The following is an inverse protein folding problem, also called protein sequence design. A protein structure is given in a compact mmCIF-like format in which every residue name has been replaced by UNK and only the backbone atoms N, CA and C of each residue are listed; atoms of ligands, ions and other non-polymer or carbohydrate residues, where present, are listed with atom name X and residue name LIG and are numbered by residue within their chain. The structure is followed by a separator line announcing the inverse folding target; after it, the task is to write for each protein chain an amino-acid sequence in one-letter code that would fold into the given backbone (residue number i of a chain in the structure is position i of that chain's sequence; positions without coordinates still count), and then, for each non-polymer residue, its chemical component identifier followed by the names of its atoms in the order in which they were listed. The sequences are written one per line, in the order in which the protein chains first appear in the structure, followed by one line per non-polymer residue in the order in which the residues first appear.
data_IF_127752403231
#
_entry.id   IF_127752403231
#
_cell.length_a   1.000
_cell.length_b   1.000
_cell.length_c   1.000
_cell.angle_alpha   90.00
_cell.angle_beta   90.00
_cell.angle_gamma   90.00
#
_symmetry.space_group_name_H-M   'P 1'
#
loop_
_entity.id
_entity.type
_entity.pdbx_description
1 polymer ?
#
# COMPACT_ATOMS: atom_id res chain seq x y z
N UNK A 1 13.40 0.68 -34.41
CA UNK A 1 14.60 0.57 -33.38
C UNK A 1 14.94 1.32 -32.38
N UNK A 2 14.05 1.27 -31.30
CA UNK A 2 14.22 2.22 -29.83
C UNK A 2 15.65 1.97 -29.32
N UNK A 3 16.32 2.82 -29.56
CA UNK A 3 17.46 2.68 -28.56
C UNK A 3 17.21 2.86 -26.82
N UNK A 4 17.15 1.84 -26.54
CA UNK A 4 17.13 1.50 -25.29
C UNK A 4 18.68 2.18 -24.11
N UNK A 5 18.11 3.18 -24.13
CA UNK A 5 19.63 3.99 -22.78
C UNK A 5 19.10 3.18 -21.40
N UNK A 6 19.68 1.85 -21.88
CA UNK A 6 20.74 1.86 -20.55
C UNK A 6 21.28 2.85 -19.65
N UNK A 7 20.24 3.86 -18.81
CA UNK A 7 20.82 4.52 -17.66
C UNK A 7 21.43 3.87 -16.45
N UNK A 8 22.68 3.98 -16.38
CA UNK A 8 23.15 3.41 -15.18
C UNK A 8 22.00 3.90 -13.75
N UNK A 9 21.42 3.06 -13.44
CA UNK A 9 20.71 3.10 -12.21
C UNK A 9 21.50 3.31 -11.27
N UNK A 10 21.61 4.30 -10.55
CA UNK A 10 22.00 4.48 -9.55
C UNK A 10 21.97 4.30 -7.91
N UNK A 11 21.74 3.23 -7.79
CA UNK A 11 21.35 2.73 -6.50
C UNK A 11 22.28 3.16 -5.22
N UNK A 12 21.47 3.68 -4.39
CA UNK A 12 21.84 3.79 -3.21
C UNK A 12 21.67 3.45 -2.31
N UNK A 13 22.21 2.53 -1.81
CA UNK A 13 22.03 2.07 0.07
C UNK A 13 22.63 2.51 1.05
N UNK A 14 21.31 2.74 1.58
CA UNK A 14 21.57 3.51 3.22
C UNK A 14 21.71 2.01 4.13
N UNK A 15 22.86 2.12 4.85
CA UNK A 15 22.94 1.26 5.96
C UNK A 15 21.93 1.95 7.48
N UNK A 16 21.16 1.60 7.73
CA UNK A 16 20.89 1.96 9.14
C UNK A 16 20.36 0.87 10.15
N UNK A 17 20.79 1.19 11.49
CA UNK A 17 20.57 0.30 12.17
C UNK A 17 19.09 0.13 12.83
N UNK A 18 17.94 1.34 12.54
CA UNK A 18 16.91 1.83 12.91
C UNK A 18 16.23 1.99 11.50
N UNK A 19 14.55 1.52 11.30
CA UNK A 19 13.83 2.29 10.52
C UNK A 19 13.65 3.76 10.66
N UNK A 20 14.64 4.62 10.03
CA UNK A 20 14.16 5.88 10.28
C UNK A 20 12.36 6.14 10.53
N UNK A 21 12.56 7.29 11.11
CA UNK A 21 11.35 8.13 11.49
C UNK A 21 11.29 9.08 10.47
N UNK A 22 9.54 9.44 10.09
CA UNK A 22 9.79 10.62 8.99
C UNK A 22 10.50 11.84 8.84
N UNK A 23 10.85 12.41 10.30
CA UNK A 23 12.28 13.52 10.15
C UNK A 23 13.12 13.02 9.72
N UNK A 24 13.42 11.92 9.94
CA UNK A 24 15.33 11.25 9.54
C UNK A 24 15.34 10.92 8.15
N UNK A 25 13.75 10.58 7.58
CA UNK A 25 13.52 10.77 6.08
C UNK A 25 13.79 11.65 5.13
N UNK A 26 12.97 12.64 5.80
CA UNK A 26 13.51 14.28 5.22
C UNK A 26 14.64 14.79 5.59
N UNK A 27 15.30 14.26 6.55
CA UNK A 27 17.20 14.81 6.24
C UNK A 27 18.25 13.76 5.74
N UNK A 28 17.43 12.61 5.35
CA UNK A 28 18.24 11.73 4.23
C UNK A 28 17.96 12.36 3.04
N UNK A 29 16.60 12.94 2.75
CA UNK A 29 16.16 13.01 0.86
C UNK A 29 16.96 14.48 0.83
N UNK A 30 17.00 15.29 2.12
CA UNK A 30 17.67 17.09 1.71
C UNK A 30 19.20 16.70 1.90
N UNK A 31 20.00 15.67 2.51
CA UNK A 31 21.19 15.25 2.29
C UNK A 31 21.30 14.54 0.96
N UNK A 32 20.81 14.01 0.70
CA UNK A 32 20.61 13.47 -1.15
C UNK A 32 21.10 14.43 -2.14
N UNK A 33 19.32 14.99 -1.64
CA UNK A 33 19.58 16.25 -2.87
C UNK A 33 21.63 17.34 -2.91
N UNK A 34 21.47 16.98 -1.69
CA UNK A 34 22.92 18.31 -1.85
C UNK A 34 24.12 17.32 -1.94
N UNK A 35 23.79 15.94 -1.91
CA UNK A 35 25.41 15.24 -2.39
C UNK A 35 25.40 14.84 -3.74
N UNK A 36 23.84 14.38 -4.35
CA UNK A 36 23.71 13.92 -5.72
C UNK A 36 23.79 15.59 -6.63
N UNK A 37 24.17 16.44 -6.19
CA UNK A 37 23.75 17.82 -6.55
C UNK A 37 22.46 17.77 -8.09
N UNK A 38 21.36 17.06 -7.36
CA UNK A 38 20.01 16.66 -8.20
C UNK A 38 19.36 18.25 -7.67
N UNK A 39 18.20 18.36 -8.44
CA UNK A 39 17.03 19.45 -7.80
C UNK A 39 16.50 18.43 -6.85
N UNK A 40 15.55 18.92 -6.27
CA UNK A 40 14.74 17.98 -4.81
C UNK A 40 13.74 17.15 -5.96
N UNK A 41 13.70 17.84 -6.59
CA UNK A 41 12.20 16.58 -7.40
C UNK A 41 12.61 16.10 -8.61
N UNK A 42 14.49 15.97 -8.40
CA UNK A 42 14.75 14.90 -9.43
C UNK A 42 15.94 14.03 -8.67
N UNK A 43 15.93 13.49 -7.25
CA UNK A 43 16.14 13.26 -6.41
C UNK A 43 15.64 11.51 -6.66
N UNK A 44 16.55 10.34 -7.17
CA UNK A 44 15.50 9.34 -6.82
C UNK A 44 15.56 8.93 -5.37
N UNK A 45 13.43 8.88 -5.22
CA UNK A 45 13.01 8.19 -3.99
C UNK A 45 13.79 7.60 -3.47
N UNK A 46 14.12 7.95 -2.10
CA UNK A 46 15.51 6.79 -0.96
C UNK A 46 14.08 6.38 -1.27
N UNK A 47 14.89 4.74 -0.96
CA UNK A 47 14.41 3.74 -0.91
C UNK A 47 14.74 3.35 0.72
N UNK A 48 14.61 4.12 1.64
CA UNK A 48 15.36 3.76 3.21
C UNK A 48 14.13 2.88 3.36
N UNK A 49 14.41 1.67 4.23
CA UNK A 49 14.05 0.85 4.90
C UNK A 49 12.71 1.27 5.60
N UNK A 50 11.61 0.97 5.13
CA UNK A 50 10.57 1.29 5.66
C UNK A 50 9.33 0.16 6.54
N UNK A 51 8.96 0.30 7.30
CA UNK A 51 8.00 -0.62 7.86
C UNK A 51 7.00 -1.07 6.98
N UNK A 52 6.51 -2.25 6.95
CA UNK A 52 5.50 -2.14 6.04
C UNK A 52 4.03 -3.12 7.35
N UNK A 53 2.66 -2.10 6.75
CA UNK A 53 1.62 -2.47 7.99
C UNK A 53 0.92 -3.36 7.00
N UNK A 54 0.86 -4.34 7.55
CA UNK A 54 -0.61 -5.63 6.92
C UNK A 54 -1.98 -5.02 7.73
N UNK A 55 -2.82 -4.60 6.16
CA UNK A 55 -4.56 -4.26 6.36
C UNK A 55 -5.57 -5.19 5.88
N UNK A 56 -6.33 -5.10 5.98
CA UNK A 56 -7.78 -5.50 5.40
C UNK A 56 -8.98 -4.83 5.70
N UNK A 57 -9.94 -5.03 4.41
CA UNK A 57 -10.85 -4.53 4.70
C UNK A 57 -11.74 -5.72 4.40
N UNK A 58 -12.97 -5.19 5.68
CA UNK A 58 -13.98 -6.14 5.52
C UNK A 58 -15.20 -5.57 5.38
N UNK A 59 -16.56 -6.30 5.48
CA UNK A 59 -18.00 -5.77 4.98
C UNK A 59 -18.35 -5.39 3.90
N UNK A 60 -17.63 -5.57 2.34
CA UNK A 60 -17.23 -5.19 1.20
C UNK A 60 -18.14 -6.61 0.43
N UNK A 61 -19.47 -6.14 -0.19
CA UNK A 61 -19.95 -7.00 -1.34
C UNK A 61 -18.70 -7.70 -2.10
N UNK A 62 -18.64 -8.87 -2.48
CA UNK A 62 -17.40 -9.49 -3.58
C UNK A 62 -18.48 -9.52 -4.80
N UNK A 63 -19.43 -9.03 -5.26
CA UNK A 63 -20.02 -8.68 -6.05
C UNK A 63 -20.55 -7.57 -6.60
N UNK A 64 -20.01 -6.36 -7.25
CA UNK A 64 -20.02 -5.64 -8.02
C UNK A 64 -21.44 -5.52 -8.50
N UNK A 65 -21.98 -4.14 -8.42
CA UNK A 65 -23.24 -4.08 -9.62
C UNK A 65 -22.49 -4.01 -11.04
N UNK A 66 -24.07 -4.53 -12.03
CA UNK A 66 -23.46 -4.94 -13.43
C UNK A 66 -22.79 -3.70 -14.33
N UNK A 67 -23.37 -2.31 -13.93
CA UNK A 67 -23.11 -1.04 -14.24
C UNK A 67 -21.81 -0.53 -13.82
N UNK A 68 -20.31 -1.36 -13.24
CA UNK A 68 -19.19 -0.68 -13.17
C UNK A 68 -18.06 -1.13 -13.96
N UNK A 69 -18.57 -2.27 -14.53
CA UNK A 69 -17.22 -2.76 -15.54
C UNK A 69 -18.90 -2.91 -17.23
N UNK A 70 -17.90 -2.42 -18.05
CA UNK A 70 -18.82 -1.82 -19.71
C UNK A 70 -18.20 -3.00 -20.22
N UNK A 71 -17.71 -4.62 -19.24
CA UNK A 71 -17.39 -6.11 -19.91
C UNK A 71 -18.33 -7.03 -19.62
N UNK A 72 -19.57 -6.32 -18.36
CA UNK A 72 -20.44 -7.49 -17.86
C UNK A 72 -20.29 -8.08 -16.39
N UNK A 73 -19.02 -7.47 -16.03
CA UNK A 73 -18.03 -8.61 -15.17
C UNK A 73 -19.13 -7.94 -13.73
N UNK A 74 -19.42 -8.63 -12.87
CA UNK A 74 -19.77 -7.81 -11.54
C UNK A 74 -18.74 -8.71 -10.55
N UNK A 75 -17.96 -8.71 -10.56
CA UNK A 75 -16.72 -9.48 -9.85
C UNK A 75 -15.79 -8.21 -9.20
N UNK A 76 -16.14 -7.56 -7.68
CA UNK A 76 -14.60 -6.62 -7.69
C UNK A 76 -13.51 -6.96 -7.59
N UNK A 77 -12.95 -5.71 -8.41
CA UNK A 77 -11.24 -5.87 -8.90
C UNK A 77 -10.50 -5.21 -7.96
N UNK A 78 -9.20 -5.67 -8.01
CA UNK A 78 -8.38 -4.69 -6.94
C UNK A 78 -8.72 -2.95 -7.62
N UNK A 79 -8.52 -2.84 -8.84
CA UNK A 79 -8.87 -1.51 -9.52
C UNK A 79 -10.19 -0.29 -8.70
N UNK A 80 -11.23 -1.01 -8.58
CA UNK A 80 -12.12 -0.73 -8.24
C UNK A 80 -11.96 -0.21 -6.58
N UNK A 81 -11.02 -1.50 -6.15
CA UNK A 81 -10.64 -0.84 -4.46
C UNK A 81 -9.52 0.37 -4.49
N UNK A 82 -8.78 0.59 -5.68
CA UNK A 82 -7.78 1.21 -5.86
C UNK A 82 -8.70 3.24 -5.87
N UNK A 83 -9.52 2.50 -6.95
CA UNK A 83 -10.41 3.67 -7.28
C UNK A 83 -11.23 4.25 -6.27
N UNK A 84 -11.72 3.93 -5.31
CA UNK A 84 -12.99 3.75 -3.91
C UNK A 84 -11.39 4.59 -2.68
N UNK A 85 -10.25 3.89 -2.80
CA UNK A 85 -9.43 4.35 -1.76
C UNK A 85 -8.85 5.74 -2.34
N UNK A 86 -8.72 6.09 -3.48
CA UNK A 86 -7.81 7.58 -3.82
C UNK A 86 -8.48 8.21 -3.46
N UNK A 87 -10.36 7.97 -3.48
CA UNK A 87 -11.55 9.22 -3.51
C UNK A 87 -11.50 8.78 -2.25
N UNK A 88 -11.30 8.58 -1.26
CA UNK A 88 -11.81 8.67 0.58
C UNK A 88 -10.79 9.15 1.05
N UNK A 89 -11.19 10.32 1.89
CA UNK A 89 -10.18 11.28 2.81
C UNK A 89 -9.19 9.99 3.73
N UNK A 90 -10.16 9.13 4.31
CA UNK A 90 -9.87 8.07 5.32
C UNK A 90 -8.27 7.62 4.72
N UNK A 91 -8.09 7.55 2.95
CA UNK A 91 -6.57 7.60 2.59
C UNK A 91 -5.68 8.44 2.20
N UNK A 92 -6.16 9.47 2.32
CA UNK A 92 -5.28 10.82 2.52
C UNK A 92 -3.84 10.56 2.88
N UNK A 93 -2.70 10.66 2.15
CA UNK A 93 -1.05 10.67 2.67
C UNK A 93 -1.25 9.44 3.28
N UNK A 94 -1.61 8.43 2.39
CA UNK A 94 -1.23 6.51 3.06
C UNK A 94 -0.78 6.37 1.42
N UNK A 95 0.54 6.02 1.85
CA UNK A 95 1.13 5.02 0.52
C UNK A 95 1.10 3.50 0.76
N UNK A 96 0.37 3.11 -0.56
CA UNK A 96 0.57 1.61 -0.87
C UNK A 96 1.57 1.07 -1.28
N UNK A 97 2.05 -0.26 -0.19
CA UNK A 97 3.26 -0.96 -0.86
C UNK A 97 2.81 -1.40 -1.66
N UNK A 98 1.77 -2.46 -1.83
CA UNK A 98 1.47 -3.19 -2.82
C UNK A 98 0.17 -2.97 -3.65
N UNK A 99 -0.41 -3.47 -4.76
CA UNK A 99 -1.60 -3.43 -5.14
C UNK A 99 -3.02 -4.02 -4.10
N UNK A 100 -3.78 -3.77 -3.89
CA UNK A 100 -4.74 -4.72 -3.01
C UNK A 100 -5.15 -5.76 -3.94
N UNK A 101 -5.30 -6.97 -2.69
CA UNK A 101 -5.94 -7.82 -3.56
C UNK A 101 -7.38 -8.60 -2.80
N UNK A 102 -8.05 -8.92 -3.80
CA UNK A 102 -9.26 -8.86 -3.27
C UNK A 102 -9.55 -10.41 -3.19
N UNK A 103 -10.26 -10.98 -2.23
CA UNK A 103 -10.51 -12.57 -1.80
C UNK A 103 -11.78 -12.96 -1.77
N UNK A 104 -12.73 -13.88 -1.64
CA UNK A 104 -14.01 -14.06 -0.71
C UNK A 104 -13.54 -14.33 0.14
N UNK A 105 -14.07 -14.08 1.09
CA UNK A 105 -14.20 -14.12 2.43
C UNK A 105 -14.25 -15.77 2.71
N UNK A 106 -15.55 -16.52 1.98
CA UNK A 106 -15.41 -18.24 1.96
C UNK A 106 -15.41 -18.52 0.86
N UNK A 107 -15.00 -19.83 0.14
CA UNK A 107 -15.95 -20.08 -0.58
C UNK A 107 -17.12 -19.57 -1.48
N UNK A 108 -18.05 -19.65 -0.56
CA UNK A 108 -19.24 -19.59 -0.70
C UNK A 108 -20.20 -18.44 -0.43
N UNK A 109 -19.19 -17.59 0.48
CA UNK A 109 -19.71 -16.35 0.68
C UNK A 109 -19.90 -15.35 -0.51
N UNK A 110 -20.80 -14.04 -0.57
CA UNK A 110 -20.80 -13.04 -1.30
C UNK A 110 -20.00 -12.25 -0.68
N UNK A 111 -18.99 -12.16 0.17
CA UNK A 111 -18.29 -11.43 0.98
C UNK A 111 -16.92 -11.17 0.86
N UNK A 112 -16.31 -10.27 0.57
CA UNK A 112 -15.65 -9.91 -0.04
C UNK A 112 -14.28 -9.74 1.38
N UNK A 113 -13.07 -10.34 1.30
CA UNK A 113 -11.93 -9.71 1.99
C UNK A 113 -11.03 -9.05 1.46
N UNK A 114 -10.42 -8.10 1.66
CA UNK A 114 -9.62 -7.07 0.73
C UNK A 114 -8.57 -6.54 1.43
N UNK A 115 -7.44 -7.39 1.01
CA UNK A 115 -6.17 -7.18 1.54
C UNK A 115 -5.12 -6.24 1.47
N UNK A 116 -4.73 -4.84 2.04
CA UNK A 116 -3.84 -4.33 1.04
C UNK A 116 -2.37 -4.10 1.91
N UNK A 117 -1.72 -3.79 1.71
CA UNK A 117 -0.17 -3.15 2.97
C UNK A 117 -0.09 -1.71 2.22
N UNK A 118 0.30 -1.08 3.91
CA UNK A 118 0.66 0.53 3.34
C UNK A 118 2.37 0.23 4.05
N UNK A 119 2.68 1.30 3.28
CA UNK A 119 4.53 1.63 3.86
C UNK A 119 4.49 2.95 5.13
N UNK A 120 4.47 2.37 6.05
CA UNK A 120 4.50 2.75 7.85
C UNK A 120 6.02 3.18 8.43
N UNK A 121 5.65 3.87 9.46
CA UNK A 121 6.98 3.90 10.29
C UNK A 121 7.14 2.72 11.43
N UNK A 122 7.95 2.82 11.98
CA UNK A 122 7.99 1.33 13.09
C UNK A 122 7.14 1.13 13.66
N UNK A 123 6.58 2.51 14.33
CA UNK A 123 5.48 2.10 15.88
C UNK A 123 4.05 1.84 14.92
N UNK A 124 3.82 1.86 13.87
CA UNK A 124 2.83 1.52 12.91
C UNK A 124 1.74 2.56 12.96
N UNK A 125 2.14 4.10 12.76
CA UNK A 125 1.35 5.15 13.32
C UNK A 125 0.17 5.15 12.14
N UNK A 126 0.39 4.67 10.70
CA UNK A 126 -0.78 4.82 9.71
C UNK A 126 -1.53 3.75 9.88
N UNK A 127 -1.09 2.60 10.19
CA UNK A 127 -1.86 1.37 10.63
C UNK A 127 -2.54 1.79 11.60
N UNK A 128 -2.12 2.09 12.58
CA UNK A 128 -3.22 2.44 13.76
C UNK A 128 -4.31 3.45 13.83
N UNK A 129 -3.95 4.79 12.95
CA UNK A 129 -5.08 5.61 12.29
C UNK A 129 -6.08 4.83 11.41
N UNK A 130 -5.36 3.89 10.94
CA UNK A 130 -6.65 3.19 9.58
C UNK A 130 -7.35 2.25 10.43
N UNK A 131 -6.77 1.57 11.57
CA UNK A 131 -7.64 0.11 12.03
C UNK A 131 -8.52 0.41 12.83
N UNK A 132 -9.97 -0.56 12.71
CA UNK A 132 -11.15 0.00 13.67
C UNK A 132 -11.72 1.13 12.35
N UNK A 133 -11.47 1.89 11.64
CA UNK A 133 -12.18 2.72 10.99
C UNK A 133 -13.25 2.26 9.55
N UNK A 134 -14.14 2.79 9.78
CA UNK A 134 -15.09 2.53 8.97
C UNK A 134 -15.27 3.83 8.06
N UNK A 135 -15.65 2.99 6.71
CA UNK A 135 -15.80 4.03 5.70
C UNK A 135 -16.87 3.50 4.68
N UNK A 136 -17.73 4.52 3.71
CA UNK A 136 -18.37 4.03 2.87
C UNK A 136 -17.32 3.60 1.48
N UNK A 137 -18.32 2.05 0.84
CA UNK A 137 -17.57 1.42 0.10
C UNK A 137 -18.79 1.55 -0.95
N UNK A 138 -19.07 2.40 -1.90
CA UNK A 138 -20.23 2.45 -2.64
C UNK A 138 -21.45 2.39 -1.54
N UNK A 139 -22.23 1.34 -1.48
CA UNK A 139 -23.36 1.22 -0.78
C UNK A 139 -23.53 0.11 0.37
N UNK A 140 -22.13 0.03 0.76
CA UNK A 140 -21.41 -0.85 1.85
C UNK A 140 -20.88 0.09 2.90
N UNK A 141 -21.12 -0.21 4.31
CA UNK A 141 -20.00 0.16 5.19
C UNK A 141 -18.88 -0.77 5.54
N UNK A 142 -17.59 -0.72 5.15
CA UNK A 142 -16.32 -1.08 5.06
C UNK A 142 -16.12 -0.71 6.30
N UNK A 143 -15.09 -1.75 6.86
CA UNK A 143 -14.53 -1.63 8.30
C UNK A 143 -13.09 -2.21 8.31
N UNK A 144 -11.64 -0.87 8.21
CA UNK A 144 -10.57 -1.79 8.24
C UNK A 144 -9.86 -2.33 9.64
N UNK A 145 -9.65 -3.69 9.12
CA UNK A 145 -8.65 -4.47 10.50
C UNK A 145 -7.31 -4.56 10.20
N UNK A 146 -6.33 -4.28 11.44
CA UNK A 146 -5.34 -4.87 11.48
C UNK A 146 -5.13 -6.63 10.70
N UNK A 147 -3.85 -6.59 10.52
CA UNK A 147 -3.24 -8.10 10.05
C UNK A 147 -2.19 -8.24 10.56
N UNK A 148 -1.57 -9.58 10.98
CA UNK A 148 -0.35 -9.52 11.13
C UNK A 148 0.41 -9.72 9.23
N UNK A 149 -0.50 -10.67 8.68
CA UNK A 149 -0.35 -10.77 7.18
C UNK A 149 -1.27 -11.30 6.49
N UNK A 150 -1.32 -11.35 5.08
CA UNK A 150 -2.06 -12.08 4.11
C UNK A 150 -1.49 -13.16 3.33
N UNK A 151 -2.62 -14.56 3.22
CA UNK A 151 -2.18 -15.28 2.78
C UNK A 151 -1.00 -15.45 0.87
N UNK A 152 0.13 -15.61 1.10
CA UNK A 152 0.86 -15.32 -0.31
C UNK A 152 2.10 -14.61 -0.33
N UNK A 153 2.52 -14.21 0.86
CA UNK A 153 3.70 -12.60 0.99
C UNK A 153 4.17 -14.07 1.45
N UNK A 154 5.93 -13.95 1.21
CA UNK A 154 7.06 -14.67 1.04
C UNK A 154 7.25 -14.16 2.49
N UNK A 155 7.33 -15.19 3.35
CA UNK A 155 8.08 -14.51 4.82
C UNK A 155 9.50 -15.19 4.69
N UNK A 156 10.48 -14.12 4.95
CA UNK A 156 11.18 -13.50 5.68
C UNK A 156 11.79 -14.95 6.99
N UNK A 157 12.97 -15.45 6.92
CA UNK A 157 13.12 -16.40 7.93
C UNK A 157 13.40 -16.13 8.92
N UNK A 158 13.73 -14.88 9.81
CA UNK A 158 13.48 -14.13 10.87
C UNK A 158 12.58 -13.53 11.17
N UNK A 159 11.45 -13.59 10.75
CA UNK A 159 10.21 -13.25 10.89
C UNK A 159 9.05 -14.20 11.22
N UNK A 160 9.62 -15.34 10.76
CA UNK A 160 9.08 -16.35 11.85
C UNK A 160 8.75 -17.01 13.52
N UNK A 161 9.94 -15.51 14.13
CA UNK A 161 9.64 -15.94 15.28
C UNK A 161 8.18 -15.52 16.12
#
# INVERSE_FOLDING_TARGET
MSEGRSGTVFGLAFSTNLVPTPGERDIIHEWLSKAIQCDKDKVPISRVPMSKSYLKITGVNFYTPTDWHDNGSNQLTADDVLYVMNHNPLFENITLASPPCVMRATPHSDMAIIWFDIWDSQNGTNAKLLTNRSFNFDKDVAVIRACNMHPGISQCQNCWK
#
